data_IF_676156033748
#
_entry.id   IF_676156033748
#
_cell.length_a   1.000
_cell.length_b   1.000
_cell.length_c   1.000
_cell.angle_alpha   90.00
_cell.angle_beta   90.00
_cell.angle_gamma   90.00
#
_symmetry.space_group_name_H-M   'P 1'
#
loop_
_entity.id
_entity.type
_entity.pdbx_description
1 polymer ?
#
# COMPACT_ATOMS: atom_id res chain seq x y z
N UNK A 1 -5.61 21.50 -34.46
CA UNK A 1 -5.05 20.87 -33.16
C UNK A 1 -5.91 21.89 -32.36
N UNK A 2 -7.11 21.16 -31.38
CA UNK A 2 -7.79 21.33 -30.43
C UNK A 2 -7.05 21.00 -28.93
N UNK A 3 -6.76 21.98 -27.77
CA UNK A 3 -6.98 21.37 -26.58
C UNK A 3 -6.62 19.97 -26.16
N UNK A 4 -8.30 19.66 -27.35
CA UNK A 4 -9.10 18.15 -26.49
C UNK A 4 -8.39 17.46 -27.37
N UNK A 5 -7.59 18.00 -28.65
CA UNK A 5 -7.33 16.43 -29.00
C UNK A 5 -5.69 16.38 -28.65
N UNK A 6 -5.05 17.38 -27.95
CA UNK A 6 -3.73 17.09 -27.28
C UNK A 6 -3.86 16.67 -26.13
N UNK A 7 -4.86 16.45 -25.31
CA UNK A 7 -5.21 15.96 -24.13
C UNK A 7 -5.17 14.34 -24.75
N UNK A 8 -6.29 14.42 -24.99
CA UNK A 8 -6.52 12.94 -25.81
C UNK A 8 -5.05 12.42 -26.01
N UNK A 9 -4.01 12.46 -26.87
CA UNK A 9 -3.34 11.85 -27.78
C UNK A 9 -2.42 11.99 -25.74
N UNK A 10 -2.17 12.96 -25.07
CA UNK A 10 -1.36 12.93 -23.72
C UNK A 10 -2.45 11.82 -23.20
N UNK A 11 -3.41 11.20 -23.30
CA UNK A 11 -3.69 10.10 -22.08
C UNK A 11 -3.25 9.05 -22.88
N UNK A 12 -3.97 8.70 -23.91
CA UNK A 12 -3.16 7.66 -25.01
C UNK A 12 -1.78 7.00 -24.62
N UNK A 13 -1.02 8.18 -24.93
CA UNK A 13 0.43 8.19 -24.29
C UNK A 13 1.03 7.47 -23.17
N UNK A 14 0.38 8.62 -22.10
CA UNK A 14 0.45 7.91 -20.72
C UNK A 14 0.08 6.15 -20.42
N UNK A 15 -1.55 5.99 -21.01
CA UNK A 15 -1.71 4.52 -21.08
C UNK A 15 -1.12 3.42 -21.99
N UNK A 16 -0.14 3.75 -22.46
CA UNK A 16 0.88 2.87 -23.24
C UNK A 16 1.82 2.57 -22.29
N UNK A 17 2.27 3.84 -22.11
CA UNK A 17 3.47 3.84 -21.02
C UNK A 17 3.05 2.75 -19.85
N UNK A 18 1.73 3.26 -19.32
CA UNK A 18 1.59 2.37 -18.28
C UNK A 18 1.66 1.00 -18.51
N UNK A 19 0.73 0.65 -19.73
CA UNK A 19 0.70 -0.72 -19.86
C UNK A 19 1.96 -1.54 -20.12
N UNK A 20 3.11 -0.77 -20.82
CA UNK A 20 4.60 -1.19 -21.15
C UNK A 20 5.13 -1.44 -20.00
N UNK A 21 5.31 -0.67 -18.53
CA UNK A 21 5.43 -0.99 -17.40
C UNK A 21 5.01 -2.41 -16.68
N UNK A 22 3.92 -2.26 -16.57
CA UNK A 22 3.50 -3.38 -15.96
C UNK A 22 4.00 -4.53 -16.52
N UNK A 23 3.43 -4.68 -17.78
CA UNK A 23 4.21 -6.14 -18.42
C UNK A 23 5.82 -6.04 -18.49
N UNK A 24 6.97 -4.83 -18.63
CA UNK A 24 7.81 -5.74 -17.53
C UNK A 24 8.33 -5.86 -16.15
N UNK A 25 7.16 -5.43 -15.14
CA UNK A 25 7.19 -6.20 -14.15
C UNK A 25 6.64 -7.52 -13.50
N UNK A 26 5.20 -7.80 -14.75
CA UNK A 26 5.32 -8.79 -14.85
C UNK A 26 6.33 -9.90 -15.60
N UNK A 27 7.21 -9.48 -16.35
CA UNK A 27 8.19 -9.85 -16.54
C UNK A 27 9.73 -10.00 -15.67
N UNK A 28 9.63 -9.01 -15.18
CA UNK A 28 11.07 -8.98 -13.90
C UNK A 28 10.49 -10.38 -13.04
N UNK A 29 9.46 -10.36 -12.30
CA UNK A 29 8.69 -11.18 -11.41
C UNK A 29 8.90 -12.64 -12.16
N UNK A 30 8.12 -13.01 -13.00
CA UNK A 30 8.51 -14.20 -13.71
C UNK A 30 10.56 -14.79 -13.38
N UNK A 31 11.55 -13.64 -14.03
CA UNK A 31 12.53 -14.14 -14.09
C UNK A 31 12.94 -14.27 -12.60
N UNK A 32 12.49 -13.77 -11.73
CA UNK A 32 12.59 -13.29 -10.07
C UNK A 32 12.49 -15.09 -9.73
N UNK A 33 10.96 -15.03 -10.32
CA UNK A 33 11.18 -16.55 -9.43
C UNK A 33 11.54 -17.83 -10.36
N UNK A 34 11.64 -17.61 -11.42
CA UNK A 34 12.29 -18.51 -11.83
C UNK A 34 14.34 -18.78 -11.51
N UNK A 35 15.10 -17.32 -11.25
CA UNK A 35 15.82 -17.53 -10.46
C UNK A 35 16.13 -18.18 -8.97
N UNK A 36 15.32 -17.70 -8.27
CA UNK A 36 14.79 -18.37 -6.85
C UNK A 36 14.80 -20.13 -6.91
N UNK A 37 14.18 -20.80 -8.48
CA UNK A 37 13.96 -22.21 -8.23
C UNK A 37 15.23 -22.92 -9.14
N UNK A 38 15.45 -22.18 -9.50
CA UNK A 38 17.20 -22.37 -9.98
C UNK A 38 17.85 -22.47 -8.80
N UNK A 39 18.08 -21.35 -7.43
CA UNK A 39 18.87 -21.47 -6.48
C UNK A 39 18.61 -22.57 -5.94
N UNK A 40 17.46 -23.04 -5.90
CA UNK A 40 16.67 -24.01 -4.59
C UNK A 40 17.51 -25.51 -5.70
N UNK A 41 17.11 -25.53 -6.43
CA UNK A 41 17.82 -26.69 -7.08
C UNK A 41 19.20 -26.83 -7.27
N UNK A 42 20.08 -26.15 -7.18
CA UNK A 42 21.20 -25.68 -7.05
C UNK A 42 21.86 -26.56 -5.96
N UNK A 43 20.98 -25.47 -4.67
CA UNK A 43 21.34 -26.03 -3.40
C UNK A 43 20.62 -27.57 -2.67
N UNK A 44 19.81 -27.86 -3.70
CA UNK A 44 19.73 -29.73 -3.39
C UNK A 44 20.19 -30.13 -4.15
N UNK A 45 21.03 -30.24 -4.74
CA UNK A 45 22.02 -30.53 -5.80
C UNK A 45 23.33 -30.79 -5.08
N UNK A 46 23.88 -29.49 -4.44
CA UNK A 46 25.18 -29.41 -3.91
C UNK A 46 25.04 -30.30 -2.55
N UNK A 47 24.36 -30.34 -1.72
CA UNK A 47 23.71 -31.59 -0.41
C UNK A 47 24.00 -32.25 -0.64
N UNK A 48 23.38 -33.31 -2.29
CA UNK A 48 23.44 -34.23 -2.40
C UNK A 48 24.62 -35.11 -2.31
N UNK A 49 25.68 -33.93 -3.04
CA UNK A 49 27.03 -34.39 -3.68
C UNK A 49 28.28 -34.19 -2.23
N UNK A 50 27.33 -33.82 -1.48
CA UNK A 50 28.25 -33.85 -0.22
C UNK A 50 28.15 -35.14 0.69
N UNK A 51 26.93 -35.67 0.68
CA UNK A 51 26.73 -37.37 1.41
C UNK A 51 25.83 -36.31 2.17
N UNK A 52 25.63 -35.26 2.24
CA UNK A 52 24.43 -34.77 3.20
C UNK A 52 22.90 -35.09 3.04
N UNK A 53 22.33 -36.07 3.45
CA UNK A 53 20.90 -36.47 2.93
C UNK A 53 20.16 -35.52 3.24
N UNK A 54 19.80 -34.90 2.17
CA UNK A 54 18.11 -34.07 2.16
C UNK A 54 17.88 -33.99 3.64
N UNK A 55 18.25 -33.07 4.70
CA UNK A 55 17.01 -33.48 5.02
C UNK A 55 15.57 -32.80 5.06
N UNK A 56 14.59 -33.26 4.77
CA UNK A 56 13.76 -33.39 4.69
C UNK A 56 12.49 -32.40 5.19
N UNK A 57 13.56 -31.44 6.08
CA UNK A 57 13.43 -30.86 7.61
C UNK A 57 12.90 -29.24 6.71
N UNK A 58 12.71 -29.40 5.71
CA UNK A 58 11.60 -28.39 4.64
C UNK A 58 10.99 -28.99 4.17
N UNK A 59 9.86 -29.04 4.85
CA UNK A 59 8.21 -29.03 4.19
C UNK A 59 8.50 -27.37 3.64
N UNK A 60 9.09 -27.04 2.97
CA UNK A 60 8.86 -26.07 1.62
C UNK A 60 7.78 -26.61 1.13
N UNK A 61 6.80 -26.49 1.12
CA UNK A 61 5.82 -26.99 0.26
C UNK A 61 5.65 -27.12 -1.00
N UNK A 62 6.74 -27.96 -1.59
CA UNK A 62 6.16 -28.29 -3.29
C UNK A 62 4.84 -28.69 -3.38
N UNK A 63 4.43 -27.69 -3.81
CA UNK A 63 2.57 -27.68 -4.32
C UNK A 63 2.45 -28.96 -4.86
N UNK A 64 1.96 -29.95 -4.59
CA UNK A 64 1.51 -30.85 -5.81
C UNK A 64 0.38 -30.90 -6.56
N UNK A 65 1.70 -31.15 -7.83
CA UNK A 65 1.12 -30.73 -9.09
C UNK A 65 -0.34 -32.03 -9.47
N UNK A 66 -1.40 -31.66 -8.39
CA UNK A 66 -2.68 -32.94 -8.58
C UNK A 66 -3.37 -31.81 -8.08
N UNK A 67 -3.57 -31.15 -8.95
CA UNK A 67 -5.18 -30.13 -8.89
C UNK A 67 -6.15 -31.63 -9.11
N UNK A 68 -6.96 -31.95 -7.96
CA UNK A 68 -8.22 -32.78 -8.77
C UNK A 68 -9.30 -31.85 -8.88
N UNK A 69 -9.31 -31.61 -10.28
CA UNK A 69 -10.11 -30.68 -11.03
C UNK A 69 -11.75 -31.39 -10.51
N UNK A 70 -12.30 -30.51 -9.86
CA UNK A 70 -13.16 -30.93 -9.46
C UNK A 70 -14.13 -32.08 -8.16
N UNK A 71 -13.91 -30.80 -7.07
CA UNK A 71 -14.61 -31.56 -6.03
C UNK A 71 -14.12 -30.59 -4.98
N UNK A 72 -13.53 -29.86 -4.91
CA UNK A 72 -13.57 -28.48 -3.64
C UNK A 72 -13.74 -26.91 -4.02
N UNK A 73 -14.88 -27.02 -4.36
CA UNK A 73 -15.32 -25.45 -4.93
C UNK A 73 -16.82 -25.67 -3.76
N UNK A 74 -17.02 -26.19 -2.60
CA UNK A 74 -17.74 -25.41 -1.91
C UNK A 74 -17.89 -26.15 0.13
N UNK A 75 -16.50 -24.93 0.06
CA UNK A 75 -15.95 -25.15 1.03
C UNK A 75 -15.12 -23.80 1.29
N UNK A 76 -15.10 -22.82 0.71
CA UNK A 76 -15.10 -21.31 0.97
C UNK A 76 -15.84 -20.71 1.90
N UNK A 77 -15.84 -20.74 3.28
CA UNK A 77 -16.67 -20.58 4.39
C UNK A 77 -16.89 -19.04 3.50
N UNK A 78 -18.59 -18.50 2.71
CA UNK A 78 -19.20 -17.69 2.69
C UNK A 78 -18.92 -16.66 3.85
N UNK A 79 -18.09 -15.39 4.04
CA UNK A 79 -18.39 -14.29 5.15
C UNK A 79 -19.16 -14.41 5.06
N UNK A 80 -20.25 -14.29 6.28
CA UNK A 80 -21.85 -13.90 6.52
C UNK A 80 -22.23 -12.77 6.01
N UNK A 81 -22.89 -11.99 5.78
CA UNK A 81 -23.27 -10.71 5.65
C UNK A 81 -23.19 -9.37 6.68
N UNK A 82 -23.14 -10.16 7.93
CA UNK A 82 -22.57 -9.36 9.18
C UNK A 82 -21.38 -9.68 8.98
N UNK A 83 -20.59 -10.91 9.08
CA UNK A 83 -18.66 -10.52 8.68
C UNK A 83 -18.28 -9.65 7.75
N UNK A 84 -19.04 -9.39 6.49
CA UNK A 84 -18.36 -8.44 5.58
C UNK A 84 -18.94 -7.36 6.24
N UNK A 85 -19.91 -7.07 6.78
CA UNK A 85 -20.20 -5.21 7.31
C UNK A 85 -19.09 -5.51 8.18
N UNK A 86 -19.04 -6.28 9.31
CA UNK A 86 -17.94 -5.95 10.31
C UNK A 86 -16.45 -5.71 10.10
N UNK A 87 -16.18 -6.59 8.74
CA UNK A 87 -14.97 -6.40 7.70
C UNK A 87 -14.68 -5.05 7.35
N UNK A 88 -15.52 -4.78 6.97
CA UNK A 88 -15.75 -2.95 6.23
C UNK A 88 -15.65 -2.04 6.72
N UNK A 89 -16.57 -2.06 8.24
CA UNK A 89 -16.35 -1.64 9.23
C UNK A 89 -15.37 -1.01 9.77
N UNK A 90 -14.44 -2.71 9.61
CA UNK A 90 -13.01 -2.48 10.25
C UNK A 90 -12.09 -1.80 9.29
N UNK A 91 -12.10 -1.97 8.25
CA UNK A 91 -11.24 -1.72 7.05
C UNK A 91 -11.53 0.25 7.34
N UNK A 92 -12.78 0.50 7.12
CA UNK A 92 -12.84 2.10 7.27
C UNK A 92 -12.39 2.33 8.40
N UNK A 93 -12.47 2.39 9.74
CA UNK A 93 -11.85 2.70 10.90
C UNK A 93 -10.16 2.94 10.62
N UNK A 94 -9.72 1.81 9.84
CA UNK A 94 -8.00 1.56 9.90
C UNK A 94 -7.49 2.55 8.54
N UNK A 95 -8.42 2.73 7.89
CA UNK A 95 -7.77 3.50 6.44
C UNK A 95 -8.03 5.31 7.72
N UNK A 96 -8.91 5.60 8.34
CA UNK A 96 -9.17 6.82 9.24
C UNK A 96 -8.44 6.94 9.60
N UNK A 97 -7.76 5.71 10.58
CA UNK A 97 -6.53 6.07 11.57
C UNK A 97 -5.06 6.45 10.59
N UNK A 98 -5.04 5.56 9.88
CA UNK A 98 -4.08 5.87 9.01
C UNK A 98 -4.11 7.23 8.12
N UNK A 99 -5.19 7.68 7.67
CA UNK A 99 -5.17 9.40 7.19
C UNK A 99 -5.08 10.11 8.71
N UNK A 100 -5.41 10.14 9.55
CA UNK A 100 -4.94 10.76 10.89
C UNK A 100 -3.17 11.08 11.61
N UNK A 101 -3.12 9.40 10.85
CA UNK A 101 -1.35 9.65 11.19
C UNK A 101 -0.61 9.88 10.58
N UNK A 102 -1.05 10.17 8.93
CA UNK A 102 0.03 10.50 8.05
C UNK A 102 -0.75 12.10 7.94
N UNK A 103 -1.36 12.98 8.23
CA UNK A 103 -1.97 14.36 9.11
C UNK A 103 -2.95 14.71 9.45
N UNK A 104 -2.24 15.17 10.87
CA UNK A 104 -2.75 15.01 12.14
C UNK A 104 -3.73 16.76 12.25
N UNK A 105 -3.25 17.08 11.06
CA UNK A 105 -4.55 18.50 11.21
C UNK A 105 -5.28 18.41 9.84
N UNK A 106 -5.30 17.57 9.16
CA UNK A 106 -6.10 17.38 7.87
C UNK A 106 -7.61 17.48 8.46
N UNK A 107 -7.83 16.59 9.74
CA UNK A 107 -9.40 16.45 10.03
C UNK A 107 -9.67 18.04 10.77
N UNK A 108 -9.15 19.05 10.77
CA UNK A 108 -8.95 20.10 11.97
C UNK A 108 -9.63 21.34 10.94
N UNK A 109 -11.05 21.84 11.34
CA UNK A 109 -11.86 22.71 10.32
C UNK A 109 -11.60 24.23 10.77
N UNK A 110 -10.40 25.21 9.98
CA UNK A 110 -10.88 26.75 10.32
C UNK A 110 -11.93 27.16 10.78
N UNK A 111 -11.70 27.65 12.14
CA UNK A 111 -12.59 28.64 12.87
C UNK A 111 -12.72 30.09 11.97
N UNK A 112 -11.62 30.57 11.13
CA UNK A 112 -12.14 31.64 10.11
C UNK A 112 -13.38 31.28 8.97
N UNK A 113 -12.88 30.76 7.86
CA UNK A 113 -13.50 29.87 6.97
C UNK A 113 -14.05 28.91 6.99
N UNK A 114 -13.88 28.03 7.91
CA UNK A 114 -14.84 26.76 7.76
C UNK A 114 -14.24 25.80 6.73
N UNK A 115 -13.05 26.14 6.33
CA UNK A 115 -12.27 25.01 5.35
C UNK A 115 -11.98 24.17 6.32
N UNK A 116 -11.60 22.76 6.06
CA UNK A 116 -10.88 21.26 6.68
C UNK A 116 -9.79 20.37 5.69
N UNK A 117 -8.92 20.92 6.76
CA UNK A 117 -7.52 20.43 6.33
C UNK A 117 -6.75 20.81 5.70
N UNK A 118 -6.81 22.35 6.17
CA UNK A 118 -5.64 23.52 6.09
C UNK A 118 -5.00 24.22 6.84
N UNK A 119 -5.32 23.55 7.66
CA UNK A 119 -4.10 23.98 8.91
C UNK A 119 -3.10 23.40 9.73
N UNK A 120 -2.41 24.15 9.62
CA UNK A 120 -0.28 23.67 9.70
C UNK A 120 -0.20 24.24 11.39
N UNK A 121 0.90 23.99 11.60
CA UNK A 121 1.20 23.73 12.99
C UNK A 121 2.62 24.51 12.65
N UNK A 122 3.03 25.46 13.75
CA UNK A 122 4.34 25.90 13.64
C UNK A 122 4.48 26.05 15.27
N UNK A 123 5.52 25.49 15.48
CA UNK A 123 6.65 24.94 16.87
C UNK A 123 7.25 26.54 16.73
N UNK A 124 7.06 27.62 17.61
CA UNK A 124 7.66 29.08 17.79
C UNK A 124 8.32 29.20 19.28
N UNK A 125 9.67 28.85 19.41
CA UNK A 125 10.20 29.74 20.62
C UNK A 125 10.03 30.69 20.81
N UNK A 126 9.79 31.37 22.23
CA UNK A 126 9.50 32.73 22.41
C UNK A 126 10.96 33.14 23.25
N UNK A 127 11.23 34.32 22.92
CA UNK A 127 12.55 35.72 23.52
C UNK A 127 12.94 35.14 25.31
N UNK A 128 11.60 34.29 25.85
CA UNK A 128 11.92 33.56 27.36
C UNK A 128 12.18 32.59 27.21
N UNK A 129 12.52 31.84 26.19
CA UNK A 129 12.75 30.35 26.06
C UNK A 129 11.63 29.15 26.08
N UNK A 130 10.37 29.87 26.74
CA UNK A 130 8.88 28.51 26.28
C UNK A 130 8.89 28.24 24.68
N UNK A 131 8.21 27.03 24.63
CA UNK A 131 7.74 27.13 23.04
C UNK A 131 6.36 27.02 23.31
N UNK A 132 5.86 27.67 22.05
CA UNK A 132 4.03 27.87 21.71
C UNK A 132 4.15 27.42 20.94
N UNK A 133 2.54 26.92 20.96
CA UNK A 133 2.21 26.22 19.46
C UNK A 133 1.46 27.23 18.69
N UNK A 134 2.01 27.12 17.04
CA UNK A 134 0.36 27.94 16.56
C UNK A 134 -0.18 27.57 15.16
N UNK A 135 -1.19 27.04 15.43
CA UNK A 135 -2.47 26.41 13.92
C UNK A 135 -2.55 28.07 13.54
N UNK A 136 -2.01 27.57 12.06
CA UNK A 136 -2.49 28.71 10.81
C UNK A 136 -3.10 28.19 10.04
N UNK A 137 -3.95 28.56 9.31
CA UNK A 137 -5.02 28.27 8.15
C UNK A 137 -4.12 28.85 6.92
N UNK A 138 -3.74 27.96 6.13
CA UNK A 138 -3.28 28.30 4.65
C UNK A 138 -4.47 29.23 3.64
N UNK A 139 -5.52 28.95 3.87
CA UNK A 139 -6.45 29.20 3.09
C UNK A 139 -7.06 30.80 3.53
N UNK A 140 -7.21 31.52 4.88
CA UNK A 140 -7.85 32.64 5.14
C UNK A 140 -6.49 32.76 5.92
N UNK A 141 -5.51 32.65 6.56
CA UNK A 141 -4.41 33.27 7.31
C UNK A 141 -4.72 33.00 8.53
N UNK A 142 -5.62 32.79 8.76
CA UNK A 142 -6.15 32.76 10.38
C UNK A 142 -5.20 31.92 11.48
N UNK A 143 -5.01 32.77 12.10
CA UNK A 143 -4.47 32.06 13.40
C UNK A 143 -4.52 31.92 15.09
N UNK A 144 -3.82 30.47 15.52
CA UNK A 144 -4.47 30.44 16.51
C UNK A 144 -3.39 29.92 17.58
N UNK A 145 -3.00 30.70 18.83
CA UNK A 145 -1.80 30.24 19.52
C UNK A 145 -2.80 29.13 20.55
N UNK A 146 -1.89 28.23 20.80
CA UNK A 146 -1.99 27.06 21.51
C UNK A 146 -1.37 26.67 22.22
N UNK A 147 -0.93 27.26 23.83
CA UNK A 147 0.10 26.77 24.98
C UNK A 147 -0.31 25.96 25.61
#
# INVERSE_FOLDING_TARGET
>A
MSIQEAAEQALEESLAELAAAEIQLMEATARAQNAREVELRLKNAIAALNGETPTSSSQEQVIPDKVPLRAERAETAAMTPEQFDAERKRNQRRRQKEEIENNPLGHLKCPGCGEVGKMTDQVMTTKGGGTVRMLACGGCGNQQLTG
#
